data_IF_244357545470
#
_entry.id   IF_244357545470
#
_cell.length_a   1.000
_cell.length_b   1.000
_cell.length_c   1.000
_cell.angle_alpha   90.00
_cell.angle_beta   90.00
_cell.angle_gamma   90.00
#
_symmetry.space_group_name_H-M   'P 1'
#
loop_
_entity.id
_entity.type
_entity.pdbx_description
1 polymer ?
#
# COMPACT_ATOMS: atom_id res chain seq x y z
N UNK A 1 -24.32 8.69 7.00
CA UNK A 1 -22.97 7.87 6.75
C UNK A 1 -21.47 8.52 6.27
N UNK A 2 -20.28 7.98 7.65
CA UNK A 2 -19.33 9.11 7.26
C UNK A 2 -18.58 9.38 6.04
N UNK A 3 -18.37 10.44 6.36
CA UNK A 3 -17.36 10.83 4.88
C UNK A 3 -16.35 9.81 4.35
N UNK A 4 -16.26 9.45 3.50
CA UNK A 4 -15.54 8.55 3.00
C UNK A 4 -13.84 8.79 2.95
N UNK A 5 -13.52 10.13 3.16
CA UNK A 5 -12.57 11.43 3.58
C UNK A 5 -11.83 11.06 4.72
N UNK A 6 -13.05 10.29 5.61
CA UNK A 6 -12.52 10.44 6.97
C UNK A 6 -12.17 8.80 7.26
N UNK A 7 -12.00 8.15 6.36
CA UNK A 7 -11.59 6.18 6.04
C UNK A 7 -9.91 6.32 6.71
N UNK A 8 -9.98 5.78 7.98
CA UNK A 8 -8.46 5.48 8.72
C UNK A 8 -7.81 4.88 7.37
N UNK A 9 -6.63 5.39 7.22
CA UNK A 9 -5.29 5.07 6.76
C UNK A 9 -4.25 4.61 7.41
N UNK A 10 -3.76 3.57 7.12
CA UNK A 10 -2.55 3.30 8.10
C UNK A 10 -1.52 2.71 7.16
N UNK A 11 -0.12 3.44 6.92
CA UNK A 11 0.77 3.54 6.07
C UNK A 11 2.08 2.87 7.36
N UNK A 12 2.51 1.72 6.26
CA UNK A 12 3.36 0.80 7.04
C UNK A 12 4.63 0.96 6.95
N UNK A 13 5.53 2.18 7.30
CA UNK A 13 6.77 2.92 7.03
C UNK A 13 8.14 2.02 7.43
N UNK A 14 8.84 1.68 6.55
CA UNK A 14 10.26 1.47 7.39
C UNK A 14 11.06 1.84 5.88
N UNK A 15 11.73 2.84 6.37
CA UNK A 15 13.08 4.31 5.67
C UNK A 15 12.82 4.27 4.37
N UNK A 16 11.58 4.67 4.12
CA UNK A 16 11.04 5.07 2.91
C UNK A 16 10.24 6.53 3.00
N UNK A 17 11.12 7.44 2.10
CA UNK A 17 10.75 8.58 2.22
C UNK A 17 10.54 9.47 0.42
N UNK A 18 11.32 9.18 0.20
CA UNK A 18 11.21 9.82 -1.47
C UNK A 18 11.17 8.69 -2.72
N UNK A 19 10.70 7.63 -2.03
CA UNK A 19 10.81 5.99 -3.00
C UNK A 19 9.17 6.07 -2.77
N UNK A 20 8.12 6.86 -2.78
CA UNK A 20 6.98 6.45 -2.53
C UNK A 20 6.21 7.41 -0.82
N UNK A 21 6.69 7.39 -0.66
CA UNK A 21 6.01 7.97 0.75
C UNK A 21 5.51 9.61 1.08
N UNK A 22 6.47 10.38 0.35
CA UNK A 22 6.16 12.20 -0.26
C UNK A 22 5.16 11.89 -1.09
N UNK A 23 5.03 10.76 -1.76
CA UNK A 23 4.46 11.58 -3.13
C UNK A 23 3.11 10.83 -2.46
N UNK A 24 2.83 9.95 -1.79
CA UNK A 24 1.36 8.92 -1.54
C UNK A 24 0.93 9.89 -0.56
N UNK A 25 1.71 11.04 0.36
CA UNK A 25 1.28 11.76 1.60
C UNK A 25 0.75 13.27 1.05
N UNK A 26 1.39 13.73 -0.52
CA UNK A 26 0.78 14.72 -1.46
C UNK A 26 -0.69 13.77 -1.97
N UNK A 27 -0.82 12.55 -2.52
CA UNK A 27 -1.70 12.07 -3.67
C UNK A 27 -2.77 12.30 -2.30
N UNK A 28 -2.61 11.32 -1.39
CA UNK A 28 -3.63 11.59 0.10
C UNK A 28 -4.19 13.17 0.34
N UNK A 29 -3.42 14.16 0.30
CA UNK A 29 -4.02 15.32 0.84
C UNK A 29 -4.44 15.92 0.00
N UNK A 30 -4.44 15.89 -1.42
CA UNK A 30 -5.31 16.27 -2.75
C UNK A 30 -6.67 15.44 -2.77
N UNK A 31 -6.09 14.14 -2.15
CA UNK A 31 -7.93 13.45 -2.42
C UNK A 31 -8.44 13.80 -1.06
N UNK A 32 -8.04 14.86 0.39
CA UNK A 32 -8.95 15.24 0.76
C UNK A 32 -8.64 14.44 2.25
N UNK A 33 -8.68 13.04 1.99
CA UNK A 33 -8.38 12.55 3.25
C UNK A 33 -7.41 13.33 4.86
N UNK A 34 -8.72 12.67 5.75
CA UNK A 34 -7.76 13.75 7.22
C UNK A 34 -7.74 12.58 8.08
N UNK A 35 -7.95 11.32 7.83
CA UNK A 35 -7.37 10.41 8.76
C UNK A 35 -6.49 9.68 8.57
N UNK A 36 -4.98 9.78 8.38
CA UNK A 36 -3.94 9.52 8.27
C UNK A 36 -2.81 9.39 9.16
N UNK A 37 -2.55 7.52 9.56
CA UNK A 37 -1.79 7.63 10.25
C UNK A 37 -0.21 6.67 10.21
N UNK A 38 0.70 7.08 10.45
CA UNK A 38 2.49 6.15 9.97
C UNK A 38 2.22 5.44 11.16
N UNK A 39 2.70 4.40 10.75
CA UNK A 39 3.55 3.14 11.51
C UNK A 39 4.86 3.04 11.04
N UNK A 40 5.51 3.86 12.08
CA UNK A 40 6.73 3.36 11.22
C UNK A 40 7.55 2.02 12.28
N UNK A 41 7.93 1.84 11.25
CA UNK A 41 8.81 0.00 11.80
C UNK A 41 10.60 0.54 12.31
N UNK A 42 10.72 1.53 13.27
CA UNK A 42 11.94 1.82 13.62
C UNK A 42 13.02 2.63 12.70
N UNK A 43 12.22 3.04 12.05
CA UNK A 43 12.90 3.94 10.65
C UNK A 43 14.63 4.40 11.35
N UNK A 44 15.43 4.49 10.53
CA UNK A 44 16.61 5.37 11.15
C UNK A 44 17.41 6.07 9.81
N UNK A 45 16.80 6.04 9.14
CA UNK A 45 16.93 6.68 7.60
C UNK A 45 16.53 8.60 7.96
N UNK A 46 17.84 9.12 8.25
CA UNK A 46 17.96 10.33 8.59
C UNK A 46 16.80 11.56 7.63
N UNK A 47 17.19 11.51 6.42
CA UNK A 47 16.01 11.65 6.10
C UNK A 47 14.73 11.90 6.56
N UNK A 48 14.20 10.73 6.43
CA UNK A 48 12.65 10.57 6.78
C UNK A 48 12.77 10.98 8.31
N UNK A 49 13.32 10.73 9.35
CA UNK A 49 13.78 11.14 10.63
C UNK A 49 12.75 12.75 10.62
N UNK A 50 13.77 13.54 9.52
CA UNK A 50 13.81 14.65 9.78
C UNK A 50 12.59 15.24 8.97
N UNK A 51 12.16 14.60 8.17
CA UNK A 51 10.69 14.54 7.49
C UNK A 51 9.84 14.66 8.52
N UNK A 52 9.75 13.47 9.46
CA UNK A 52 8.70 13.46 10.71
C UNK A 52 8.53 14.45 11.30
N UNK A 53 9.29 15.54 11.68
CA UNK A 53 9.56 16.46 12.82
C UNK A 53 9.66 18.21 11.91
N UNK A 54 9.21 17.31 10.40
CA UNK A 54 8.67 19.00 9.58
C UNK A 54 7.05 19.49 9.93
N UNK A 55 6.96 20.71 8.99
CA UNK A 55 5.61 21.13 8.75
C UNK A 55 4.68 19.73 7.71
N UNK A 56 5.75 19.22 7.27
CA UNK A 56 4.69 18.21 6.01
C UNK A 56 3.85 17.14 7.01
N UNK A 57 4.24 16.63 7.92
CA UNK A 57 3.84 16.00 8.89
C UNK A 57 2.47 16.64 9.49
N UNK A 58 1.86 17.98 9.20
CA UNK A 58 0.50 18.37 10.22
C UNK A 58 -0.72 17.76 9.56
N UNK A 59 -0.90 17.27 10.46
CA UNK A 59 -2.68 16.53 10.52
C UNK A 59 -2.22 15.07 10.06
N UNK A 60 -1.21 14.37 10.64
CA UNK A 60 -0.58 12.79 10.23
C UNK A 60 -0.35 12.78 11.76
N UNK A 61 -0.89 11.44 11.90
CA UNK A 61 -0.46 10.40 13.55
C UNK A 61 0.74 9.87 13.00
N UNK A 62 1.70 10.38 13.75
CA UNK A 62 3.03 9.05 13.96
C UNK A 62 3.06 8.13 15.12
N UNK A 63 3.20 7.10 14.47
CA UNK A 63 3.11 5.70 15.70
C UNK A 63 4.64 5.46 15.19
N UNK A 64 5.41 5.52 16.31
CA UNK A 64 6.89 4.72 16.37
C UNK A 64 6.81 3.67 17.05
N UNK A 65 7.32 2.22 16.53
CA UNK A 65 7.32 1.07 16.87
C UNK A 65 8.66 0.35 16.93
N UNK A 66 9.19 -0.54 17.33
CA UNK A 66 10.10 -1.38 16.97
C UNK A 66 9.68 -1.84 16.03
N UNK A 67 11.14 -2.33 14.92
CA UNK A 67 10.98 -3.07 13.79
C UNK A 67 9.63 -4.23 13.84
N UNK A 68 8.77 -4.62 13.66
CA UNK A 68 7.42 -5.42 13.28
C UNK A 68 7.43 -5.49 12.08
N UNK A 69 8.39 -5.41 10.86
CA UNK A 69 7.94 -5.65 9.47
C UNK A 69 6.78 -5.41 8.98
N UNK A 70 6.18 -6.52 8.04
CA UNK A 70 4.56 -6.52 7.57
C UNK A 70 3.63 -6.71 8.39
N UNK A 71 3.95 -7.08 9.69
CA UNK A 71 2.89 -7.40 10.82
C UNK A 71 2.82 -6.41 11.75
N UNK A 72 3.19 -5.05 11.71
CA UNK A 72 3.20 -4.00 12.31
C UNK A 72 1.86 -4.02 12.68
N UNK A 73 0.89 -3.13 11.92
CA UNK A 73 -0.39 -3.38 11.86
C UNK A 73 -1.21 -3.85 12.63
N UNK A 74 -0.86 -5.27 12.49
CA UNK A 74 -1.65 -6.48 13.03
C UNK A 74 -1.24 -6.74 14.58
N UNK A 75 -0.04 -6.17 15.16
CA UNK A 75 0.54 -5.90 16.39
C UNK A 75 0.66 -4.82 17.36
N UNK A 76 -0.16 -3.90 16.60
CA UNK A 76 -0.03 -2.49 17.42
C UNK A 76 -1.49 -2.25 17.46
N UNK A 77 -2.13 -3.61 18.05
CA UNK A 77 -3.73 -3.32 17.97
C UNK A 77 -4.55 -1.89 18.60
N UNK A 78 -3.70 -1.72 19.98
CA UNK A 78 -3.54 -0.52 20.74
C UNK A 78 -4.09 0.94 19.88
N UNK A 79 -3.09 0.60 18.96
CA UNK A 79 -3.15 1.97 18.38
C UNK A 79 -4.16 2.27 17.02
N UNK A 80 -4.20 0.84 16.16
CA UNK A 80 -5.52 1.15 15.03
C UNK A 80 -6.70 0.66 15.83
N UNK A 81 -7.01 -0.38 16.42
CA UNK A 81 -8.63 -0.89 16.65
C UNK A 81 -9.61 0.26 17.24
N UNK A 82 -9.27 1.39 18.05
CA UNK A 82 -10.41 2.61 17.95
C UNK A 82 -10.88 2.87 17.19
N UNK A 83 -9.90 3.75 15.84
CA UNK A 83 -10.21 4.34 14.78
C UNK A 83 -11.06 3.05 13.68
N UNK A 84 -10.43 2.05 13.69
CA UNK A 84 -11.45 0.87 13.05
C UNK A 84 -12.90 0.71 13.63
N UNK A 85 -12.69 0.46 15.04
CA UNK A 85 -14.05 0.47 15.50
C UNK A 85 -15.40 1.86 15.28
N UNK A 86 -14.53 3.18 15.11
CA UNK A 86 -15.33 4.33 14.92
C UNK A 86 -15.72 4.07 13.59
N UNK A 87 -15.15 3.61 12.61
CA UNK A 87 -15.21 3.88 10.86
C UNK A 87 -15.84 2.74 10.33
N UNK A 88 -15.66 1.69 11.66
CA UNK A 88 -15.87 0.25 10.53
C UNK A 88 -15.11 -0.34 8.95
N UNK A 89 -14.47 0.43 8.59
CA UNK A 89 -13.43 -0.01 7.40
C UNK A 89 -12.28 0.86 7.57
N UNK A 90 -11.42 0.36 7.05
CA UNK A 90 -10.05 0.99 7.21
C UNK A 90 -8.83 0.74 5.93
N UNK A 91 -7.84 1.48 5.21
CA UNK A 91 -7.13 1.39 4.37
C UNK A 91 -5.69 1.00 5.02
N UNK A 92 -5.41 -0.18 4.96
CA UNK A 92 -3.44 -0.65 4.91
C UNK A 92 -3.06 -0.58 3.39
N UNK A 93 -1.69 0.14 4.01
CA UNK A 93 -1.05 0.46 2.39
C UNK A 93 0.17 0.57 3.03
N UNK A 94 1.50 0.40 2.20
CA UNK A 94 2.86 0.53 2.07
C UNK A 94 2.78 1.89 1.50
N UNK A 95 4.48 2.38 1.97
CA UNK A 95 4.82 3.68 1.94
C UNK A 95 4.92 4.04 0.12
N UNK A 96 5.17 2.79 -0.50
CA UNK A 96 5.89 3.41 -1.82
C UNK A 96 4.73 2.75 -2.39
N UNK A 97 3.81 2.48 -2.40
CA UNK A 97 2.60 2.03 -3.28
C UNK A 97 2.00 3.55 -3.47
N UNK A 98 2.00 4.03 -4.28
CA UNK A 98 1.47 5.51 -4.90
C UNK A 98 0.41 5.21 -6.02
N UNK A 99 -0.81 6.01 -5.73
CA UNK A 99 -2.00 6.23 -6.78
C UNK A 99 -1.10 6.55 -8.37
N UNK A 100 -1.61 6.02 -9.46
CA UNK A 100 -0.86 6.67 -10.72
C UNK A 100 -1.25 8.09 -10.88
N UNK A 101 -0.70 8.76 -11.59
CA UNK A 101 -0.69 10.57 -11.79
C UNK A 101 -1.81 10.20 -12.64
N UNK A 102 -2.83 9.54 -13.60
CA UNK A 102 -4.13 9.78 -13.60
C UNK A 102 -5.11 8.99 -13.06
N UNK A 103 -4.80 8.88 -11.81
CA UNK A 103 -5.77 7.81 -11.02
C UNK A 103 -6.69 9.10 -10.47
N UNK A 104 -7.68 8.95 -10.05
CA UNK A 104 -8.61 10.26 -10.25
C UNK A 104 -8.70 10.17 -8.24
N UNK A 105 -8.88 11.11 -8.01
CA UNK A 105 -9.11 11.58 -6.69
C UNK A 105 -10.08 11.21 -5.81
N UNK A 106 -10.54 10.38 -6.21
CA UNK A 106 -12.13 9.86 -6.01
C UNK A 106 -11.87 8.41 -5.48
N UNK A 107 -10.42 7.70 -5.89
CA UNK A 107 -10.16 6.35 -5.53
C UNK A 107 -11.07 5.85 -4.50
N UNK A 108 -10.91 6.60 -3.39
CA UNK A 108 -11.32 5.74 -1.94
C UNK A 108 -13.23 6.08 -1.90
N UNK A 109 -13.51 6.71 -2.40
CA UNK A 109 -14.54 6.34 -2.52
C UNK A 109 -15.38 5.85 -3.78
N UNK A 110 -14.59 5.14 -4.52
CA UNK A 110 -14.78 4.34 -5.80
C UNK A 110 -14.74 2.97 -4.46
N UNK A 111 -13.55 2.73 -4.03
CA UNK A 111 -13.50 1.48 -3.22
C UNK A 111 -14.65 1.56 -2.55
N UNK A 112 -15.15 2.16 -1.56
CA UNK A 112 -16.30 2.14 -0.95
C UNK A 112 -17.13 1.69 -1.38
N UNK A 113 -17.42 2.29 -2.35
CA UNK A 113 -18.82 1.65 -3.60
C UNK A 113 -18.96 0.56 -4.41
N UNK A 114 -17.79 -0.06 -4.69
CA UNK A 114 -17.27 -1.65 -5.23
C UNK A 114 -17.51 -2.50 -3.50
N UNK A 115 -16.85 -2.22 -2.35
CA UNK A 115 -17.18 -2.92 -1.43
C UNK A 115 -18.51 -3.06 -0.60
N UNK A 116 -19.61 -1.85 -0.62
CA UNK A 116 -20.88 -2.06 -0.59
C UNK A 116 -21.44 -2.35 -1.40
N UNK A 117 -21.26 -3.01 -3.17
CA UNK A 117 -21.78 -3.65 -3.90
C UNK A 117 -21.78 -5.32 -3.77
N UNK A 118 -20.39 -5.60 -3.71
CA UNK A 118 -20.20 -6.82 -3.44
C UNK A 118 -19.91 -7.60 -1.84
N UNK A 119 -19.55 -6.65 -1.17
CA UNK A 119 -19.40 -7.20 0.55
C UNK A 119 -18.17 -7.51 0.13
N UNK A 120 -16.58 -7.69 -0.31
CA UNK A 120 -15.58 -8.96 -0.37
C UNK A 120 -15.02 -8.29 1.10
N UNK A 121 -13.91 -9.07 1.81
CA UNK A 121 -13.01 -8.43 2.27
C UNK A 121 -11.84 -7.56 2.12
N UNK A 122 -11.49 -7.40 0.92
CA UNK A 122 -11.10 -6.02 0.93
C UNK A 122 -10.99 -5.53 -0.82
N UNK A 123 -10.85 -4.35 -1.07
CA UNK A 123 -11.05 -3.81 -2.39
C UNK A 123 -9.30 -3.01 -2.38
N UNK A 124 -9.13 -2.49 -4.03
CA UNK A 124 -8.08 -2.25 -3.66
C UNK A 124 -7.44 -1.53 -5.39
N UNK A 125 -6.99 -0.69 -5.57
CA UNK A 125 -6.54 -0.50 -7.11
C UNK A 125 -5.59 -2.22 -7.76
N UNK A 126 -5.55 -1.86 -9.00
CA UNK A 126 -4.34 -2.57 -9.47
C UNK A 126 -3.01 -1.86 -9.98
N UNK A 127 -2.24 -2.96 -9.43
CA UNK A 127 -0.95 -2.35 -9.59
C UNK A 127 -0.29 -2.57 -11.07
N UNK A 128 -0.01 -1.51 -11.65
CA UNK A 128 0.34 -0.62 -12.66
C UNK A 128 1.37 -1.57 -13.05
N UNK A 129 1.08 -2.29 -14.48
CA UNK A 129 2.90 -3.28 -15.24
C UNK A 129 2.94 -2.67 -16.46
N UNK A 130 2.42 -2.32 -17.06
CA UNK A 130 2.07 -1.73 -18.48
C UNK A 130 3.31 -0.85 -18.99
N UNK A 131 3.52 -0.28 -17.86
CA UNK A 131 4.56 1.11 -18.46
C UNK A 131 5.77 0.94 -17.25
N UNK A 132 6.03 -0.30 -16.79
CA UNK A 132 7.34 -0.41 -15.58
C UNK A 132 8.34 -0.30 -16.52
N UNK A 133 9.40 0.35 -17.01
CA UNK A 133 10.61 0.67 -17.19
C UNK A 133 11.17 -0.07 -18.06
N UNK A 134 12.38 -0.30 -18.62
CA UNK A 134 13.40 -1.21 -19.30
C UNK A 134 14.48 -1.26 -18.68
N UNK A 135 15.19 -0.04 -18.00
CA UNK A 135 15.92 0.02 -16.86
C UNK A 135 15.68 -0.74 -15.90
N UNK A 136 14.24 -0.86 -15.70
CA UNK A 136 14.70 -1.85 -14.01
C UNK A 136 15.09 -3.13 -14.38
N UNK A 137 15.78 -4.19 -13.81
CA UNK A 137 16.75 -5.09 -13.92
C UNK A 137 14.68 -6.40 -13.40
N UNK A 138 14.12 -6.33 -12.84
CA UNK A 138 13.56 -7.73 -12.67
C UNK A 138 11.81 -6.54 -13.53
N UNK A 139 11.52 -5.89 -14.63
CA UNK A 139 10.39 -6.05 -14.55
C UNK A 139 10.12 -7.01 -15.56
N UNK A 140 10.13 -7.92 -16.36
CA UNK A 140 9.63 -8.82 -17.19
C UNK A 140 9.42 -10.18 -15.74
N UNK A 141 10.02 -10.00 -15.21
CA UNK A 141 9.96 -11.03 -14.03
C UNK A 141 8.49 -10.66 -13.27
N UNK A 142 8.41 -9.35 -12.95
CA UNK A 142 7.17 -8.60 -12.09
C UNK A 142 5.81 -8.49 -12.97
N UNK A 143 6.43 -8.08 -13.95
CA UNK A 143 5.18 -8.51 -15.24
C UNK A 143 4.49 -9.53 -15.09
N UNK A 144 5.58 -10.75 -14.86
CA UNK A 144 5.18 -12.15 -14.85
C UNK A 144 3.99 -12.29 -13.85
N UNK A 145 4.57 -12.29 -12.52
CA UNK A 145 4.10 -12.09 -11.50
C UNK A 145 2.53 -11.83 -11.05
N UNK A 146 2.52 -10.40 -11.40
CA UNK A 146 1.13 -9.46 -11.59
C UNK A 146 0.18 -9.96 -12.70
N UNK A 147 0.86 -10.55 -13.74
CA UNK A 147 -0.41 -10.77 -15.00
C UNK A 147 -1.34 -11.68 -14.71
N UNK A 148 -1.27 -12.80 -13.61
CA UNK A 148 -2.29 -13.67 -13.13
C UNK A 148 -3.49 -12.90 -12.49
N UNK A 149 -3.33 -11.62 -12.15
CA UNK A 149 -4.06 -11.09 -11.56
C UNK A 149 -5.06 -9.71 -12.34
N UNK A 150 -4.61 -9.92 -13.64
CA UNK A 150 -5.38 -9.14 -14.61
C UNK A 150 -6.33 -10.17 -15.47
N UNK A 151 -6.32 -11.52 -15.17
CA UNK A 151 -6.77 -12.47 -15.88
C UNK A 151 -8.62 -12.82 -15.99
N UNK A 152 -9.05 -12.84 -14.33
CA UNK A 152 -10.08 -13.00 -13.69
C UNK A 152 -11.15 -11.57 -13.65
N UNK A 153 -11.67 -11.15 -15.08
CA UNK A 153 -12.64 -10.16 -14.81
C UNK A 153 -13.75 -10.17 -14.24
N UNK A 154 -14.27 -9.27 -13.33
CA UNK A 154 -15.26 -9.45 -12.23
C UNK A 154 -16.79 -8.90 -13.65
N UNK A 155 -16.28 -7.56 -13.68
CA UNK A 155 -16.97 -6.74 -14.91
C UNK A 155 -15.95 -5.90 -15.92
N UNK A 156 -16.35 -4.38 -15.63
CA UNK A 156 -16.18 -3.79 -16.89
C UNK A 156 -14.98 -3.10 -16.03
N UNK A 157 -15.15 -2.59 -14.99
CA UNK A 157 -14.11 -1.95 -14.01
C UNK A 157 -13.43 -2.60 -13.04
N UNK A 158 -13.56 -4.01 -12.50
CA UNK A 158 -13.00 -4.71 -11.86
C UNK A 158 -12.65 -6.25 -12.01
N UNK A 159 -11.38 -6.37 -11.32
CA UNK A 159 -10.73 -8.10 -10.88
C UNK A 159 -11.11 -8.46 -10.26
N UNK A 160 -11.45 -9.69 -10.47
CA UNK A 160 -11.44 -11.10 -8.99
C UNK A 160 -10.07 -11.25 -8.87
N UNK A 161 -9.29 -10.90 -7.72
CA UNK A 161 -8.08 -11.28 -7.59
C UNK A 161 -6.95 -10.96 -6.48
N UNK A 162 -6.25 -11.48 -5.76
CA UNK A 162 -5.77 -11.15 -4.72
C UNK A 162 -5.43 -9.69 -4.10
N UNK A 163 -5.43 -9.53 -3.26
CA UNK A 163 -4.62 -8.12 -2.51
C UNK A 163 -3.47 -8.21 -1.75
N UNK A 164 -2.62 -8.34 -1.80
CA UNK A 164 -2.10 -8.10 -0.62
C UNK A 164 -1.62 -6.97 0.30
N UNK A 165 -0.76 -6.30 1.00
CA UNK A 165 -1.04 -5.16 1.76
C UNK A 165 -0.52 -3.90 0.97
N UNK A 166 -1.07 -3.64 -0.07
CA UNK A 166 -1.31 -2.84 -1.21
C UNK A 166 -2.21 -1.99 -1.19
N UNK A 167 -2.23 -0.71 -0.53
CA UNK A 167 -3.34 0.22 -0.83
C UNK A 167 -4.99 -0.43 -0.91
N UNK A 168 -5.16 -1.13 0.29
CA UNK A 168 -6.53 -2.13 0.63
C UNK A 168 -7.43 -1.37 1.31
N UNK A 169 -8.66 -1.11 1.10
CA UNK A 169 -9.74 -0.98 1.82
C UNK A 169 -9.95 -2.22 2.08
N UNK A 170 -10.08 -2.62 3.74
CA UNK A 170 -10.31 -3.73 4.47
C UNK A 170 -12.05 -3.73 5.05
N UNK A 171 -12.89 -4.53 4.91
CA UNK A 171 -14.15 -4.72 5.58
C UNK A 171 -13.64 -5.05 6.89
N UNK A 172 -14.91 -4.21 7.64
CA UNK A 172 -14.73 -4.42 9.28
C UNK A 172 -14.97 -6.08 9.72
N UNK A 173 -14.00 -6.24 10.72
CA UNK A 173 -14.11 -7.73 11.13
C UNK A 173 -12.24 -8.36 10.65
N UNK A 174 -11.74 -8.03 9.00
CA UNK A 174 -10.54 -8.77 9.03
C UNK A 174 -9.02 -7.45 9.29
N UNK A 175 -9.65 -7.74 10.99
CA UNK A 175 -8.18 -7.56 11.94
C UNK A 175 -7.27 -8.59 11.75
N UNK A 176 -7.08 -9.17 11.28
CA UNK A 176 -6.23 -10.45 11.69
C UNK A 176 -6.06 -10.96 10.81
N UNK A 177 -4.09 -11.02 10.58
CA UNK A 177 -3.53 -11.57 9.71
C UNK A 177 -3.57 -12.61 8.91
N UNK A 178 -3.52 -14.13 9.47
CA UNK A 178 -4.27 -15.17 8.29
C UNK A 178 -5.56 -15.92 8.29
N UNK A 179 -6.48 -14.50 8.30
CA UNK A 179 -7.71 -14.91 7.74
C UNK A 179 -8.31 -14.17 6.59
N UNK A 180 -7.29 -13.02 6.23
CA UNK A 180 -7.16 -12.16 5.03
C UNK A 180 -6.72 -13.26 4.03
N UNK A 181 -5.99 -14.29 4.10
CA UNK A 181 -5.49 -15.08 3.32
C UNK A 181 -5.90 -16.68 2.95
N UNK A 182 -6.90 -16.90 3.82
CA UNK A 182 -7.69 -17.95 3.74
C UNK A 182 -8.32 -18.11 2.55
N UNK A 183 -8.53 -18.99 1.63
CA UNK A 183 -8.86 -19.48 0.21
C UNK A 183 -10.61 -19.49 0.57
N UNK A 184 -11.00 -18.87 -0.36
CA UNK A 184 -12.75 -18.52 -0.95
C UNK A 184 -13.16 -16.90 -0.48
N UNK A 185 -12.15 -16.44 0.40
CA UNK A 185 -12.52 -14.77 0.18
C UNK A 185 -12.34 -14.00 -1.12
N UNK A 186 -13.23 -13.99 -1.31
CA UNK A 186 -13.24 -12.35 -2.34
C UNK A 186 -12.40 -11.43 -1.98
N UNK A 187 -11.39 -10.95 -3.30
CA UNK A 187 -10.43 -9.85 -2.99
C UNK A 187 -10.89 -9.11 -4.62
N UNK A 188 -11.13 -7.86 -4.71
CA UNK A 188 -11.42 -7.17 -6.17
C UNK A 188 -10.52 -6.29 -6.12
N UNK A 189 -9.84 -6.47 -7.31
CA UNK A 189 -8.72 -4.88 -7.74
C UNK A 189 -9.69 -4.27 -8.64
N UNK A 190 -9.56 -2.74 -8.43
CA UNK A 190 -9.69 -1.86 -9.80
C UNK A 190 -9.58 -2.29 -10.74
N UNK A 191 -9.52 -1.52 -11.53
CA UNK A 191 -8.93 -0.96 -13.14
C UNK A 191 -9.23 0.10 -13.76
N UNK A 192 -8.03 0.66 -15.02
CA UNK A 192 -8.23 1.63 -14.87
C UNK A 192 -9.08 2.30 -14.86
N UNK A 193 -9.24 3.98 -14.74
CA UNK A 193 -8.15 4.49 -14.46
C UNK A 193 -7.54 4.47 -12.80
N UNK A 194 -8.66 3.49 -11.79
CA UNK A 194 -8.24 3.93 -10.69
C UNK A 194 -6.73 2.45 -10.68
N UNK A 195 -5.45 2.43 -10.64
CA UNK A 195 -4.47 1.60 -10.49
C UNK A 195 -2.97 2.61 -9.45
N UNK A 196 -2.59 1.63 -8.86
CA UNK A 196 -1.33 2.18 -8.28
C UNK A 196 -0.21 1.74 -9.26
N UNK A 197 0.88 2.30 -8.88
CA UNK A 197 2.46 2.37 -9.15
C UNK A 197 3.13 1.64 -7.73
N UNK A 198 3.89 0.59 -7.88
CA UNK A 198 4.67 0.27 -7.22
C UNK A 198 6.36 0.99 -7.20
N UNK A 199 6.31 1.50 -6.77
CA UNK A 199 7.61 2.81 -6.62
C UNK A 199 8.69 2.24 -7.12
N UNK A 200 9.23 1.30 -6.19
CA UNK A 200 10.97 0.22 -6.61
C UNK A 200 10.75 -0.45 -7.65
N UNK A 201 9.78 -0.62 -8.59
CA UNK A 201 10.22 -0.94 -9.88
C UNK A 201 10.23 -0.10 -10.72
N UNK A 202 10.09 1.24 -10.62
CA UNK A 202 10.28 2.52 -11.60
C UNK A 202 11.65 3.20 -11.52
N UNK A 203 12.72 2.79 -10.36
CA UNK A 203 13.87 2.72 -10.01
C UNK A 203 15.12 2.44 -11.34
N UNK A 204 15.76 2.89 -12.02
CA UNK A 204 17.20 2.56 -12.41
C UNK A 204 18.06 1.63 -11.72
N UNK A 205 18.00 0.19 -12.20
CA UNK A 205 18.90 -0.72 -11.62
C UNK A 205 20.17 -0.46 -11.51
N UNK A 206 20.38 -0.09 -12.10
CA UNK A 206 21.77 0.08 -12.75
C UNK A 206 22.61 1.80 -11.81
N UNK A 207 21.38 2.31 -11.25
CA UNK A 207 22.20 3.64 -10.64
C UNK A 207 21.27 3.75 -9.40
N UNK A 208 20.88 3.21 -8.67
CA UNK A 208 19.89 3.09 -7.45
C UNK A 208 19.84 4.38 -6.85
N UNK A 209 19.22 4.91 -5.99
CA UNK A 209 19.23 6.26 -4.76
C UNK A 209 19.66 5.66 -4.05
N UNK A 210 20.39 6.69 -2.92
CA UNK A 210 20.81 6.48 -1.88
C UNK A 210 20.04 5.78 -0.94
N UNK A 211 18.49 6.11 -0.68
CA UNK A 211 17.77 5.55 0.25
C UNK A 211 17.59 4.13 -0.30
N UNK A 212 17.69 3.82 -1.55
CA UNK A 212 17.03 2.25 -1.65
C UNK A 212 18.21 1.47 -1.16
N UNK A 213 19.53 2.19 -1.51
CA UNK A 213 20.94 1.07 -0.72
C UNK A 213 20.61 1.34 0.65
N UNK A 214 20.15 1.99 1.56
CA UNK A 214 20.07 2.45 2.87
C UNK A 214 18.89 1.30 3.51
N UNK A 215 17.78 1.21 2.73
CA UNK A 215 16.49 0.39 2.45
C UNK A 215 16.83 -0.96 2.31
N UNK A 216 17.62 -1.63 1.78
CA UNK A 216 18.78 -2.79 1.45
C UNK A 216 19.48 -3.00 2.37
N UNK A 217 20.37 -2.33 3.08
CA UNK A 217 21.29 -2.61 4.33
C UNK A 217 20.49 -2.97 5.10
N UNK A 218 19.17 -2.62 5.83
CA UNK A 218 18.59 -2.45 6.93
C UNK A 218 17.10 -3.10 7.07
N UNK A 219 16.48 -3.53 5.70
CA UNK A 219 15.81 -4.42 5.55
C UNK A 219 15.86 -6.17 6.21
N UNK A 220 15.03 -6.46 7.19
CA UNK A 220 15.45 -8.14 7.49
C UNK A 220 15.17 -8.78 6.16
N UNK A 221 16.41 -9.77 6.33
CA UNK A 221 16.09 -10.64 5.03
C UNK A 221 14.69 -11.23 4.59
N UNK A 222 14.91 -11.50 3.59
CA UNK A 222 13.12 -12.54 3.24
C UNK A 222 12.15 -11.18 3.27
N UNK A 223 12.22 -9.71 3.25
CA UNK A 223 11.25 -9.04 3.84
C UNK A 223 11.81 -7.85 2.35
N UNK A 224 12.09 -7.77 1.62
CA UNK A 224 12.56 -7.00 0.08
C UNK A 224 11.10 -7.03 -0.73
N UNK A 225 10.71 -6.19 -1.23
CA UNK A 225 9.34 -6.82 -2.21
C UNK A 225 9.28 -7.35 -3.76
N UNK A 226 9.77 -8.51 -3.43
CA UNK A 226 10.08 -9.43 -4.35
C UNK A 226 8.79 -10.47 -4.31
N UNK A 227 8.32 -11.01 -5.54
CA UNK A 227 7.87 -12.03 -5.75
C UNK A 227 9.06 -12.64 -6.03
N UNK A 228 8.84 -14.44 -5.12
CA UNK A 228 9.88 -15.11 -4.61
C UNK A 228 10.58 -15.68 -5.73
N UNK A 229 11.95 -15.23 -6.24
CA UNK A 229 13.02 -15.71 -7.30
C UNK A 229 12.74 -17.01 -7.35
N UNK A 230 12.31 -17.38 -8.31
CA UNK A 230 12.48 -19.28 -9.07
C UNK A 230 13.73 -19.41 -8.74
N UNK A 231 14.59 -19.90 -7.73
CA UNK A 231 15.57 -20.14 -7.57
C UNK A 231 16.10 -21.44 -8.56
N UNK A 232 16.02 -20.53 -9.88
CA UNK A 232 17.00 -21.60 -11.16
C UNK A 232 18.24 -22.55 -11.08
N UNK A 233 17.80 -23.41 -9.87
CA UNK A 233 18.91 -24.47 -9.77
C UNK A 233 20.33 -24.63 -10.83
#
# INVERSE_FOLDING_TARGET
MNDWRDTPIFINNFCRLEIGFRDLLVWLRRAGMTNITVLDNASTYQPLLDFYNSSAMNGVNLVRAANLGHEAFWRLDFHVLPEIAKFGRYILTDPDVVPDADCPLDLVRKMHEVADRYSPAKVGPAIRIDNIPAHYAQRDHMRFCESDYWLRRLNAECWDAPIDTVFALYSAGWTRWPLAEQGGVQHIRLDFPYVVEHKPWYLNSADLPEEEWYYRAHVAPGFSSSCPMAVTE
#
